data_IF_569700794000
#
_entry.id   IF_569700794000
#
_cell.length_a   1.000
_cell.length_b   1.000
_cell.length_c   1.000
_cell.angle_alpha   90.00
_cell.angle_beta   90.00
_cell.angle_gamma   90.00
#
_symmetry.space_group_name_H-M   'P 1'
#
loop_
_entity.id
_entity.type
_entity.pdbx_description
1 polymer ?
#
# COMPACT_ATOMS: atom_id res chain seq x y z
N UNK A 1 -14.78 -0.23 12.51
CA UNK A 1 -13.53 0.41 12.36
C UNK A 1 -13.96 0.07 10.71
N UNK A 2 -14.02 -1.04 10.25
CA UNK A 2 -13.74 -1.10 8.54
C UNK A 2 -14.85 -0.84 7.85
N UNK A 3 -15.78 -1.01 8.53
CA UNK A 3 -17.33 -0.68 7.90
C UNK A 3 -17.29 0.75 7.58
N UNK A 4 -16.72 1.12 8.28
CA UNK A 4 -16.72 2.86 8.01
C UNK A 4 -15.48 3.35 7.38
N UNK A 5 -14.17 2.99 7.28
CA UNK A 5 -13.52 3.20 6.69
C UNK A 5 -12.79 2.64 5.26
N UNK A 6 -13.35 1.27 5.51
CA UNK A 6 -13.23 0.20 4.06
C UNK A 6 -11.69 0.07 4.25
N UNK A 7 -10.64 0.43 5.31
CA UNK A 7 -9.35 0.34 4.95
C UNK A 7 -8.47 -1.00 5.35
N UNK A 8 -8.21 -2.13 4.94
CA UNK A 8 -7.43 -3.10 5.49
C UNK A 8 -6.09 -3.00 6.83
N UNK A 9 -6.81 -3.58 7.70
CA UNK A 9 -5.55 -3.83 8.96
C UNK A 9 -4.19 -4.01 8.68
N UNK A 10 -3.52 -2.79 8.72
CA UNK A 10 -2.20 -2.76 8.93
C UNK A 10 -1.42 -2.73 9.98
N UNK A 11 -0.28 -2.83 10.39
CA UNK A 11 0.10 -2.15 11.50
C UNK A 11 0.61 -1.27 11.58
N UNK A 12 1.39 -0.54 10.10
CA UNK A 12 1.55 0.52 9.81
C UNK A 12 0.20 1.78 9.77
N UNK A 13 -0.59 1.41 9.47
CA UNK A 13 -2.00 2.00 9.42
C UNK A 13 -1.70 3.60 10.57
N UNK A 14 -1.63 4.65 10.19
CA UNK A 14 -1.07 5.90 11.16
C UNK A 14 -2.24 5.89 11.89
N UNK A 15 -3.61 5.58 12.21
CA UNK A 15 -4.23 5.30 13.34
C UNK A 15 -3.67 4.35 14.42
N UNK A 16 -2.79 3.50 14.42
CA UNK A 16 -2.18 2.92 15.70
C UNK A 16 -0.97 3.58 15.73
N UNK A 17 -0.63 3.72 15.05
CA UNK A 17 0.76 4.91 15.69
C UNK A 17 0.22 6.19 16.19
N UNK A 18 -1.00 6.99 16.24
CA UNK A 18 -1.21 8.03 16.68
C UNK A 18 -2.26 7.87 18.11
N UNK A 19 -2.78 6.32 18.33
CA UNK A 19 -2.89 5.60 19.12
C UNK A 19 -1.91 5.15 20.25
N UNK A 20 -0.76 4.95 19.84
CA UNK A 20 0.12 4.68 20.67
C UNK A 20 1.15 6.06 20.83
N UNK A 21 1.62 6.99 20.27
CA UNK A 21 1.86 8.37 20.61
C UNK A 21 1.14 8.84 21.89
N UNK A 22 -0.57 9.00 21.36
CA UNK A 22 -1.11 9.45 22.44
C UNK A 22 -1.08 8.57 23.73
N UNK A 23 -1.00 7.50 23.86
CA UNK A 23 -0.95 6.49 25.12
C UNK A 23 0.50 6.77 26.05
N UNK A 24 1.51 6.93 24.94
CA UNK A 24 2.98 7.42 25.54
C UNK A 24 2.75 8.89 25.94
N UNK A 25 1.55 10.12 26.12
CA UNK A 25 1.74 11.48 26.03
C UNK A 25 2.48 12.29 24.68
N UNK A 26 2.82 11.90 23.73
CA UNK A 26 3.98 12.74 22.50
C UNK A 26 3.10 13.47 21.86
N UNK A 27 1.47 13.31 22.38
CA UNK A 27 0.68 13.81 21.21
C UNK A 27 0.23 15.46 22.08
N UNK A 28 0.50 15.33 23.56
CA UNK A 28 -0.26 16.68 24.27
C UNK A 28 0.58 17.64 23.64
N UNK A 29 1.74 18.04 23.07
CA UNK A 29 2.26 19.25 22.02
C UNK A 29 1.71 19.26 20.80
N UNK A 30 1.00 18.33 20.22
CA UNK A 30 0.79 17.90 18.80
C UNK A 30 -0.59 19.04 18.38
N UNK A 31 0.07 20.14 17.92
CA UNK A 31 -1.15 21.38 16.92
C UNK A 31 -1.37 20.61 15.73
N UNK A 32 -0.85 19.84 14.97
CA UNK A 32 -0.82 19.53 13.34
C UNK A 32 -0.77 18.58 12.81
N UNK A 33 -1.40 18.06 12.05
CA UNK A 33 -0.98 16.27 11.37
C UNK A 33 -0.61 16.62 9.87
N UNK A 34 0.51 15.81 9.39
CA UNK A 34 0.86 15.68 8.26
C UNK A 34 1.67 14.64 7.86
N UNK A 35 1.02 14.00 6.64
CA UNK A 35 1.85 13.03 5.94
C UNK A 35 3.01 13.61 5.39
N UNK A 36 4.50 12.64 5.74
CA UNK A 36 5.80 13.38 5.08
C UNK A 36 5.36 13.95 3.49
N UNK A 37 4.87 13.27 2.72
CA UNK A 37 4.67 14.08 1.61
C UNK A 37 4.04 15.51 1.51
N UNK A 38 3.10 15.86 1.58
CA UNK A 38 2.39 16.77 2.40
C UNK A 38 3.32 18.11 3.01
N UNK A 39 3.82 17.40 4.33
CA UNK A 39 4.93 18.01 5.26
C UNK A 39 6.12 18.66 3.96
N UNK A 40 6.36 17.60 2.86
CA UNK A 40 7.60 18.24 1.97
C UNK A 40 6.98 19.55 1.29
N UNK A 41 5.58 19.21 0.55
CA UNK A 41 5.16 20.42 0.41
C UNK A 41 4.23 21.22 0.54
N UNK A 42 4.16 21.19 1.69
CA UNK A 42 4.57 22.72 2.85
C UNK A 42 5.31 23.08 2.96
N UNK A 43 6.47 22.70 3.10
CA UNK A 43 8.09 23.26 3.26
C UNK A 43 8.30 24.21 1.58
N UNK A 44 7.57 23.54 0.87
CA UNK A 44 8.55 24.07 -0.94
C UNK A 44 7.63 25.10 -1.02
N UNK A 45 6.16 25.05 -0.47
CA UNK A 45 5.02 26.24 -1.07
C UNK A 45 4.86 27.02 0.53
N UNK A 46 4.70 26.94 1.29
CA UNK A 46 4.60 27.19 3.35
C UNK A 46 2.89 27.48 3.05
N UNK A 47 2.55 26.34 2.03
CA UNK A 47 0.56 26.04 2.13
C UNK A 47 0.49 24.55 2.82
N UNK A 48 -0.42 24.32 4.28
CA UNK A 48 -0.55 23.34 4.04
C UNK A 48 -1.98 22.75 4.11
N UNK A 49 -1.57 21.39 2.97
CA UNK A 49 -2.43 20.51 2.43
C UNK A 49 -2.11 19.17 3.12
N UNK A 50 -4.11 18.44 2.61
CA UNK A 50 -3.99 17.13 3.39
C UNK A 50 -5.09 16.58 2.24
N UNK A 51 -3.82 15.27 1.69
CA UNK A 51 -4.10 15.05 0.02
C UNK A 51 -5.04 13.69 0.90
N UNK A 52 -5.83 14.07 0.01
CA UNK A 52 -7.30 12.77 -0.13
C UNK A 52 -6.19 11.33 -0.32
N UNK A 53 -5.54 11.02 -1.44
CA UNK A 53 -5.30 9.51 -1.88
C UNK A 53 -4.55 8.79 -0.28
N UNK A 54 -3.51 9.86 0.06
CA UNK A 54 -2.69 9.37 1.08
C UNK A 54 -3.32 9.06 2.44
N UNK A 55 -4.16 10.19 2.76
CA UNK A 55 -4.96 10.06 3.74
C UNK A 55 -5.81 9.03 3.92
N UNK A 56 -6.45 8.52 3.06
CA UNK A 56 -7.09 6.97 3.41
C UNK A 56 -6.44 5.77 3.81
N UNK A 57 -5.23 5.65 3.87
CA UNK A 57 -3.94 4.58 3.98
C UNK A 57 -4.38 4.92 5.35
N UNK A 58 -4.38 5.85 6.31
CA UNK A 58 -4.45 6.42 7.66
C UNK A 58 -5.60 5.53 8.65
N UNK A 59 -6.65 4.79 7.97
CA UNK A 59 -7.82 4.25 8.32
C UNK A 59 -8.40 5.36 9.60
N UNK A 60 -8.11 7.03 9.18
CA UNK A 60 -9.12 7.97 10.28
C UNK A 60 -10.44 8.24 8.83
N UNK A 61 -9.88 8.01 7.39
CA UNK A 61 -10.85 8.76 6.59
C UNK A 61 -12.26 7.99 6.33
N UNK A 62 -13.42 8.26 6.35
CA UNK A 62 -14.51 7.36 6.05
C UNK A 62 -14.94 7.38 4.66
N UNK A 63 -14.80 6.11 4.03
CA UNK A 63 -15.09 5.92 2.87
C UNK A 63 -16.56 5.96 1.91
N UNK A 64 -17.33 6.49 2.66
CA UNK A 64 -18.74 7.17 1.73
C UNK A 64 -18.46 8.74 2.11
N UNK A 65 -18.45 9.34 2.76
CA UNK A 65 -17.78 10.71 3.47
C UNK A 65 -16.54 11.41 2.45
N UNK A 66 -15.90 10.08 2.76
CA UNK A 66 -14.16 10.77 1.94
C UNK A 66 -13.43 12.04 2.65
N UNK A 67 -14.09 12.31 4.15
CA UNK A 67 -13.35 13.09 4.63
C UNK A 67 -12.84 12.37 5.94
N UNK A 68 -12.11 12.83 6.95
CA UNK A 68 -12.14 12.18 8.39
C UNK A 68 -13.27 11.97 9.42
N UNK A 69 -13.19 10.80 9.80
CA UNK A 69 -14.24 10.57 10.12
C UNK A 69 -14.26 10.97 11.97
N UNK A 70 -15.16 11.67 12.20
CA UNK A 70 -15.53 12.26 13.33
C UNK A 70 -15.55 11.61 14.61
N UNK A 71 -16.32 10.42 14.57
CA UNK A 71 -16.48 9.21 15.15
C UNK A 71 -15.08 8.71 15.71
N UNK A 72 -13.81 8.58 14.83
CA UNK A 72 -12.93 7.54 14.85
C UNK A 72 -12.15 8.60 15.63
N UNK A 73 -11.98 9.83 14.93
CA UNK A 73 -11.45 10.99 15.89
C UNK A 73 -11.46 10.75 17.40
N UNK A 74 -12.87 10.90 17.66
CA UNK A 74 -13.44 11.18 19.05
C UNK A 74 -13.34 9.54 20.03
N UNK A 75 -13.22 7.94 19.20
CA UNK A 75 -13.31 7.44 19.74
C UNK A 75 -11.58 7.47 20.28
N UNK A 76 -10.51 7.81 19.38
CA UNK A 76 -9.51 8.12 19.52
C UNK A 76 -8.72 9.02 20.54
N UNK A 77 -9.93 9.95 21.03
CA UNK A 77 -9.73 11.42 21.72
C UNK A 77 -8.54 12.21 20.89
N UNK A 78 -8.80 12.09 19.58
CA UNK A 78 -7.31 13.67 18.88
C UNK A 78 -8.95 14.33 18.67
N UNK A 79 -8.09 15.47 18.86
CA UNK A 79 -8.37 16.76 18.18
C UNK A 79 -9.17 17.35 17.04
N UNK A 80 -10.28 17.55 16.24
CA UNK A 80 -10.30 17.36 15.11
C UNK A 80 -10.04 18.31 14.68
N UNK A 81 -9.10 19.98 14.97
CA UNK A 81 -8.24 20.53 14.40
C UNK A 81 -7.06 20.24 13.73
N UNK A 82 -7.01 19.04 13.98
CA UNK A 82 -5.05 18.29 13.59
C UNK A 82 -5.97 17.61 12.24
N UNK A 83 -7.25 17.51 11.65
CA UNK A 83 -8.21 16.96 11.03
C UNK A 83 -8.28 17.93 9.95
N UNK A 84 -8.05 19.03 9.19
CA UNK A 84 -9.06 19.54 8.63
C UNK A 84 -9.76 19.04 7.15
N UNK A 85 -10.64 19.58 6.66
CA UNK A 85 -10.93 18.96 5.07
C UNK A 85 -9.92 18.44 4.28
N UNK A 86 -10.01 17.32 3.62
CA UNK A 86 -9.22 16.66 2.54
C UNK A 86 -9.08 17.65 1.33
N UNK A 87 -7.67 17.60 0.62
CA UNK A 87 -7.64 18.45 -0.58
C UNK A 87 -7.70 17.15 -1.89
N UNK A 88 -8.51 17.21 -2.63
CA UNK A 88 -8.16 16.51 -4.23
C UNK A 88 -6.83 16.72 -4.40
N UNK A 89 -6.14 15.59 -5.10
CA UNK A 89 -4.65 15.83 -5.98
C UNK A 89 -5.51 16.39 -7.34
N UNK A 90 -4.25 17.40 -7.80
CA UNK A 90 -4.25 17.95 -8.74
C UNK A 90 -4.61 19.63 -8.28
N UNK A 91 -4.55 19.89 -7.68
CA UNK A 91 -4.84 21.10 -6.57
C UNK A 91 -3.94 21.78 -6.56
N UNK A 92 -3.31 22.97 -7.52
CA UNK A 92 -2.28 23.80 -7.05
C UNK A 92 -2.48 24.75 -5.76
N UNK A 93 -1.41 24.21 -4.85
CA UNK A 93 -1.26 25.02 -3.66
C UNK A 93 -0.92 26.12 -3.76
N UNK A 94 0.12 26.79 -4.29
CA UNK A 94 0.81 28.49 -4.12
C UNK A 94 2.19 27.82 -5.15
N UNK A 95 2.72 29.28 -4.94
CA UNK A 95 4.41 29.14 -5.78
C UNK A 95 5.27 28.75 -4.65
N UNK A 96 6.47 28.27 -4.95
CA UNK A 96 7.79 28.01 -4.02
C UNK A 96 7.91 29.13 -3.34
N UNK A 97 8.17 29.05 -2.28
CA UNK A 97 8.86 30.17 -1.41
C UNK A 97 9.88 31.07 -1.85
N UNK A 98 9.75 32.40 -1.39
CA UNK A 98 11.40 33.07 -1.76
C UNK A 98 12.59 32.51 -2.22
N UNK A 99 12.89 31.79 -0.87
CA UNK A 99 13.92 31.01 0.04
C UNK A 99 14.60 29.67 -1.42
N UNK A 100 13.40 29.14 -1.52
CA UNK A 100 13.57 28.14 -2.54
C UNK A 100 13.28 28.61 -3.64
N UNK A 101 12.72 29.29 -3.94
CA UNK A 101 12.45 29.76 -5.32
C UNK A 101 14.19 30.52 -5.90
N UNK A 102 15.16 31.27 -4.62
CA UNK A 102 16.19 31.40 -5.22
C UNK A 102 17.25 30.34 -4.87
N UNK A 103 17.54 29.64 -4.49
CA UNK A 103 17.89 28.38 -4.09
C UNK A 103 17.84 28.05 -5.76
N UNK A 104 16.78 27.48 -5.89
CA UNK A 104 16.59 26.77 -7.36
C UNK A 104 16.72 27.14 -8.45
N UNK A 105 16.91 28.66 -8.82
CA UNK A 105 17.29 29.97 -9.80
C UNK A 105 15.76 30.13 -10.79
N UNK A 106 14.59 30.18 -9.82
CA UNK A 106 13.68 30.04 -10.53
C UNK A 106 12.33 29.73 -10.06
N UNK A 107 11.24 30.39 -10.37
CA UNK A 107 9.90 30.82 -10.19
C UNK A 107 8.69 29.13 -10.44
N UNK A 108 8.33 28.94 -10.10
CA UNK A 108 7.47 27.66 -10.06
C UNK A 108 6.34 27.38 -9.06
N UNK A 109 5.21 26.88 -9.71
CA UNK A 109 4.14 26.82 -8.99
C UNK A 109 4.29 24.77 -8.23
N UNK A 110 3.66 24.82 -6.90
CA UNK A 110 3.54 23.46 -6.65
C UNK A 110 2.11 22.75 -6.45
N UNK A 111 2.23 22.03 -6.85
CA UNK A 111 0.77 21.71 -7.00
C UNK A 111 0.90 19.73 -6.47
N UNK A 112 -0.41 19.65 -6.00
CA UNK A 112 -0.41 18.21 -4.97
C UNK A 112 -1.01 17.27 -6.14
N UNK A 113 -0.39 16.02 -5.88
CA UNK A 113 -0.18 14.98 -7.24
C UNK A 113 -0.99 14.23 -6.01
N UNK A 114 -1.59 12.80 -6.21
CA UNK A 114 -1.83 11.44 -5.61
C UNK A 114 -0.72 11.32 -4.91
N UNK A 115 -0.32 11.68 -3.69
CA UNK A 115 0.83 11.42 -2.45
C UNK A 115 1.12 10.19 -2.11
N UNK A 116 0.19 9.22 -2.54
CA UNK A 116 0.45 7.75 -2.44
C UNK A 116 0.75 7.56 -3.43
N UNK A 117 1.99 6.74 -3.69
CA UNK A 117 3.18 6.33 -4.42
C UNK A 117 2.17 5.36 -5.55
N UNK A 118 1.18 4.51 -5.05
CA UNK A 118 0.19 3.55 -5.77
C UNK A 118 -0.94 4.15 -6.55
N UNK A 119 -1.48 5.38 -5.65
CA UNK A 119 -2.44 6.29 -6.36
C UNK A 119 -1.71 6.92 -7.55
N UNK A 120 -0.87 7.08 -7.51
CA UNK A 120 0.59 7.96 -8.64
C UNK A 120 0.51 6.86 -9.90
N UNK A 121 0.49 5.72 -9.57
CA UNK A 121 1.14 4.79 -10.29
C UNK A 121 -0.59 4.12 -11.16
N UNK A 122 -1.22 4.07 -10.38
CA UNK A 122 -2.56 3.82 -11.39
C UNK A 122 -3.02 4.44 -11.87
N UNK A 123 -3.17 5.90 -11.59
CA UNK A 123 -3.43 6.75 -12.42
C UNK A 123 -2.62 6.89 -13.45
N UNK A 124 -1.20 6.37 -14.25
CA UNK A 124 -0.61 6.43 -14.82
C UNK A 124 -1.02 5.79 -15.60
N UNK A 125 -1.74 4.54 -15.15
CA UNK A 125 -2.04 3.46 -16.37
C UNK A 125 -2.71 4.08 -16.98
N UNK A 126 -3.21 4.04 -18.43
CA UNK A 126 -4.05 3.89 -19.59
C UNK A 126 -5.34 3.54 -19.76
N UNK A 127 -6.09 3.23 -18.44
CA UNK A 127 -7.11 2.34 -18.32
C UNK A 127 -8.60 3.18 -17.71
N UNK A 128 -9.70 2.88 -18.57
CA UNK A 128 -11.11 3.79 -17.84
C UNK A 128 -11.52 3.11 -16.27
N UNK A 129 -12.09 3.14 -15.74
CA UNK A 129 -13.08 2.73 -14.45
C UNK A 129 -13.33 1.23 -14.66
N UNK A 130 -13.11 0.29 -13.82
CA UNK A 130 -13.46 -1.02 -14.10
C UNK A 130 -13.00 -1.74 -15.45
N UNK A 131 -12.06 -1.38 -16.21
CA UNK A 131 -11.98 -1.94 -17.55
C UNK A 131 -11.10 -3.61 -17.21
N UNK A 132 -9.89 -3.40 -16.26
CA UNK A 132 -9.32 -4.15 -15.89
C UNK A 132 -8.57 -3.79 -14.17
N UNK A 133 -8.57 -5.11 -13.92
CA UNK A 133 -7.49 -5.26 -12.72
C UNK A 133 -6.13 -4.39 -12.62
N UNK A 134 -5.36 -4.11 -11.73
CA UNK A 134 -3.91 -4.05 -11.90
C UNK A 134 -3.40 -4.43 -11.01
N UNK A 135 -1.89 -4.84 -11.17
CA UNK A 135 -1.19 -5.52 -9.87
C UNK A 135 0.06 -3.87 -10.35
N UNK A 136 0.37 -3.46 -9.06
CA UNK A 136 1.47 -2.35 -8.48
C UNK A 136 2.13 -3.55 -8.04
N UNK A 137 3.53 -3.56 -8.29
CA UNK A 137 4.39 -4.97 -8.24
C UNK A 137 5.92 -4.10 -7.68
N UNK A 138 5.47 -3.75 -6.48
CA UNK A 138 6.92 -3.32 -5.95
C UNK A 138 7.71 -4.22 -4.59
N UNK A 139 8.03 -3.17 -3.37
CA UNK A 139 8.29 -4.02 -2.26
C UNK A 139 6.91 -4.82 -1.84
N UNK A 140 6.20 -3.81 -1.82
CA UNK A 140 4.64 -4.51 -1.79
C UNK A 140 3.52 -5.21 -2.89
N UNK A 141 2.97 -5.60 -3.26
CA UNK A 141 2.22 -6.04 -4.37
C UNK A 141 0.62 -5.54 -4.25
N UNK A 142 0.09 -4.57 -5.19
CA UNK A 142 -0.92 -3.92 -4.56
C UNK A 142 -1.82 -4.91 -5.62
N UNK A 143 -2.60 -5.50 -6.00
CA UNK A 143 -3.48 -5.96 -6.48
C UNK A 143 -4.76 -5.37 -6.41
N UNK A 144 -5.70 -4.84 -7.29
CA UNK A 144 -7.08 -4.11 -7.47
C UNK A 144 -7.43 -3.62 -8.53
N UNK A 145 -8.78 -3.16 -8.29
CA UNK A 145 -9.73 -2.11 -9.50
C UNK A 145 -10.07 -1.32 -9.02
N UNK A 146 -10.05 -0.38 -10.13
CA UNK A 146 -11.07 1.08 -10.26
C UNK A 146 -12.65 0.43 -9.91
N UNK A 147 -13.27 1.58 -8.38
CA UNK A 147 -14.44 0.81 -8.39
C UNK A 147 -14.87 2.63 -8.29
N UNK A 148 -16.21 3.00 -8.46
CA UNK A 148 -16.95 3.91 -8.05
C UNK A 148 -17.55 4.17 -6.80
N UNK A 149 -17.39 3.28 -6.29
CA UNK A 149 -17.90 2.85 -4.94
C UNK A 149 -17.66 2.28 -4.02
N UNK A 150 -16.74 2.35 -2.58
CA UNK A 150 -16.36 1.78 -1.82
C UNK A 150 -17.21 0.55 -1.38
N UNK A 151 -16.34 -0.67 -1.23
CA UNK A 151 -17.30 -2.18 -0.64
C UNK A 151 -16.66 -2.15 0.18
N UNK A 152 -17.45 -1.94 1.63
CA UNK A 152 -17.33 -2.32 3.02
C UNK A 152 -17.51 -3.19 3.88
N UNK A 153 -18.47 -4.26 3.07
CA UNK A 153 -19.13 -5.67 3.35
C UNK A 153 -18.50 -6.63 4.39
N UNK A 154 -18.96 -7.26 5.12
CA UNK A 154 -18.11 -8.57 5.96
C UNK A 154 -17.48 -9.37 5.28
N UNK A 155 -18.01 -9.18 4.06
CA UNK A 155 -17.15 -10.59 3.12
C UNK A 155 -15.43 -9.76 2.92
N UNK A 156 -15.98 -8.67 2.10
CA UNK A 156 -14.65 -7.68 1.46
C UNK A 156 -13.55 -7.43 3.05
N UNK A 157 -14.69 -7.07 4.35
CA UNK A 157 -13.65 -7.29 5.85
C UNK A 157 -12.18 -8.45 5.75
N UNK A 158 -13.53 -9.66 5.51
CA UNK A 158 -12.78 -11.07 5.88
C UNK A 158 -12.13 -11.02 5.03
N UNK A 159 -11.69 -10.78 3.49
CA UNK A 159 -11.10 -10.94 2.39
C UNK A 159 -9.54 -9.75 3.08
N UNK A 160 -9.94 -9.20 3.79
CA UNK A 160 -9.01 -7.69 3.68
C UNK A 160 -8.61 -7.11 2.80
N UNK A 161 -9.57 -6.80 1.78
CA UNK A 161 -9.47 -5.80 1.23
C UNK A 161 -9.21 -4.16 1.44
N UNK A 162 -9.04 -3.13 0.86
CA UNK A 162 -8.61 -2.15 1.16
C UNK A 162 -9.57 -1.27 0.14
N UNK A 163 -10.48 0.20 0.82
CA UNK A 163 -10.81 0.89 -0.19
C UNK A 163 -10.17 2.26 -0.22
N UNK A 164 -9.02 2.03 -0.45
CA UNK A 164 -7.50 3.41 -0.98
C UNK A 164 -8.54 4.67 -1.56
N UNK A 165 -8.09 5.56 -1.41
CA UNK A 165 -8.57 7.06 -2.22
C UNK A 165 -7.77 6.84 -3.76
N UNK A 166 -8.55 7.15 -5.02
CA UNK A 166 -8.14 7.28 -6.84
C UNK A 166 -8.43 8.77 -6.67
N UNK A 167 -7.79 9.21 -7.71
CA UNK A 167 -8.41 10.66 -8.42
C UNK A 167 -10.02 10.27 -8.98
N UNK A 168 -10.98 10.54 -8.32
CA UNK A 168 -11.89 10.71 -8.72
C UNK A 168 -13.25 8.80 -8.39
N UNK A 169 -12.05 8.43 -7.65
CA UNK A 169 -12.58 6.51 -8.02
C UNK A 169 -12.12 6.03 -6.31
N UNK A 170 -12.40 4.84 -6.46
CA UNK A 170 -12.12 3.53 -5.11
C UNK A 170 -10.89 3.37 -5.93
N UNK A 171 -9.60 2.93 -5.48
CA UNK A 171 -9.03 1.81 -5.56
C UNK A 171 -8.90 0.87 -4.68
N UNK A 172 -10.13 -0.17 -4.79
CA UNK A 172 -10.35 -1.45 -4.11
C UNK A 172 -8.73 -2.34 -4.75
N UNK A 173 -8.34 -3.25 -3.42
CA UNK A 173 -7.19 -3.40 -3.50
C UNK A 173 -6.72 -4.42 -2.42
N UNK A 174 -5.72 -4.95 -2.73
CA UNK A 174 -5.17 -5.71 -1.60
C UNK A 174 -3.96 -5.85 -1.19
N UNK A 175 -3.16 -5.20 -0.23
CA UNK A 175 -2.01 -5.51 0.48
C UNK A 175 -1.38 -6.80 0.06
N UNK A 176 -0.33 -7.30 -0.90
CA UNK A 176 0.56 -8.43 -0.74
C UNK A 176 1.64 -8.20 -0.38
N UNK A 177 2.41 -9.11 0.42
CA UNK A 177 4.07 -9.14 0.23
C UNK A 177 4.14 -9.19 -1.01
N UNK A 178 5.09 -8.42 -1.48
CA UNK A 178 5.92 -8.23 -2.95
C UNK A 178 7.06 -8.79 -3.07
N UNK A 179 7.86 -7.83 -3.59
CA UNK A 179 9.46 -8.08 -4.30
C UNK A 179 10.77 -8.17 -3.31
N UNK A 180 9.62 -7.72 -1.71
CA UNK A 180 10.79 -7.79 -0.58
C UNK A 180 11.01 -8.89 -0.28
N UNK A 181 10.46 -9.77 -0.53
CA UNK A 181 10.80 -11.23 -0.50
C UNK A 181 11.97 -11.57 -1.19
N UNK A 182 11.95 -11.19 -2.46
CA UNK A 182 12.98 -12.24 -3.62
C UNK A 182 14.39 -10.98 -3.29
N UNK A 183 13.85 -9.27 -2.97
CA UNK A 183 15.11 -8.30 -2.51
C UNK A 183 15.78 -9.14 -1.88
N UNK A 184 15.53 -9.36 -0.13
CA UNK A 184 16.06 -10.00 0.40
C UNK A 184 17.29 -11.00 0.15
N UNK A 185 16.17 -12.03 -0.31
CA UNK A 185 17.12 -13.55 -1.02
C UNK A 185 18.41 -13.07 -2.12
N UNK A 186 17.95 -11.94 -2.84
CA UNK A 186 18.97 -11.58 -3.60
C UNK A 186 20.14 -10.88 -3.13
N UNK A 187 19.86 -10.07 -2.51
CA UNK A 187 20.40 -9.56 -1.28
C UNK A 187 21.67 -10.34 -0.64
N UNK A 188 20.98 -11.49 -0.08
CA UNK A 188 21.91 -12.81 0.64
C UNK A 188 22.58 -13.43 -0.39
N UNK A 189 22.45 -13.74 -1.41
CA UNK A 189 23.10 -14.82 -2.25
C UNK A 189 23.84 -13.53 -3.43
N UNK A 190 24.06 -12.57 -3.14
CA UNK A 190 24.93 -11.60 -3.73
C UNK A 190 24.69 -12.10 -5.46
N UNK A 191 23.88 -12.18 -5.92
CA UNK A 191 23.27 -12.29 -7.30
C UNK A 191 22.51 -11.77 -7.99
N UNK A 192 22.93 -11.25 -9.12
CA UNK A 192 21.82 -10.26 -10.26
C UNK A 192 20.38 -11.17 -10.05
N UNK A 193 19.09 -10.28 -10.19
CA UNK A 193 17.87 -10.84 -10.73
C UNK A 193 17.89 -11.17 -12.32
N UNK A 194 17.78 -11.03 -12.93
CA UNK A 194 18.80 -12.25 -14.20
C UNK A 194 19.24 -13.21 -13.60
N UNK A 195 20.08 -13.55 -13.11
CA UNK A 195 20.71 -14.72 -12.16
C UNK A 195 19.58 -15.45 -11.39
N UNK A 196 18.99 -14.77 -10.97
CA UNK A 196 17.86 -15.37 -10.22
C UNK A 196 16.81 -16.23 -11.12
N UNK A 197 16.19 -15.63 -12.09
CA UNK A 197 15.56 -15.99 -12.86
C UNK A 197 16.21 -17.01 -13.61
N UNK A 198 17.20 -17.19 -13.92
CA UNK A 198 17.78 -18.56 -14.76
C UNK A 198 18.25 -19.48 -13.80
N UNK A 199 18.43 -19.08 -12.52
CA UNK A 199 18.77 -20.44 -11.61
C UNK A 199 16.88 -21.16 -10.91
N UNK A 200 16.29 -19.70 -10.73
CA UNK A 200 14.74 -20.73 -10.60
C UNK A 200 14.20 -21.25 -12.11
N UNK A 201 14.46 -21.31 -13.08
CA UNK A 201 13.94 -22.28 -14.27
C UNK A 201 14.76 -23.48 -14.33
N UNK A 202 15.51 -24.17 -13.56
CA UNK A 202 16.29 -25.09 -13.35
C UNK A 202 15.68 -25.90 -12.04
N UNK A 203 14.92 -25.69 -11.40
CA UNK A 203 13.77 -26.26 -10.33
C UNK A 203 12.68 -26.86 -10.58
N UNK A 204 12.90 -28.08 -10.17
CA UNK A 204 11.22 -28.95 -10.41
C UNK A 204 10.31 -28.80 -8.88
N UNK A 205 10.62 -28.51 -7.49
CA UNK A 205 10.45 -28.19 -6.71
C UNK A 205 9.00 -27.51 -7.00
N UNK A 206 7.79 -28.26 -6.20
CA UNK A 206 6.95 -27.70 -6.06
C UNK A 206 6.02 -26.96 -5.07
N UNK A 207 6.41 -27.14 -4.21
CA UNK A 207 5.70 -26.72 -2.69
C UNK A 207 5.41 -25.47 -2.71
N UNK A 208 4.31 -24.72 -2.45
CA UNK A 208 3.81 -23.09 -2.11
C UNK A 208 3.81 -22.56 -0.61
N UNK A 209 4.33 -21.63 -0.52
CA UNK A 209 3.97 -21.21 1.11
C UNK A 209 3.31 -19.53 1.44
N UNK A 210 2.79 -19.68 2.41
CA UNK A 210 2.46 -18.44 2.67
C UNK A 210 2.86 -16.82 2.67
N UNK A 211 3.39 -16.25 1.82
CA UNK A 211 4.39 -15.06 1.46
C UNK A 211 3.50 -14.08 2.35
N UNK A 212 2.61 -14.03 3.16
CA UNK A 212 1.57 -12.79 3.47
C UNK A 212 2.11 -13.16 5.17
N UNK A 213 3.25 -14.23 5.60
CA UNK A 213 3.00 -14.63 6.79
C UNK A 213 3.80 -13.95 7.52
N UNK A 214 3.54 -13.46 8.75
CA UNK A 214 4.02 -12.79 9.90
C UNK A 214 5.86 -12.59 9.55
N UNK A 215 6.19 -13.84 9.62
CA UNK A 215 7.56 -13.80 9.42
C UNK A 215 8.47 -13.40 8.72
N UNK A 216 7.89 -12.89 7.76
CA UNK A 216 8.59 -12.46 6.49
C UNK A 216 8.98 -11.27 6.50
N UNK A 217 7.87 -10.72 7.40
CA UNK A 217 7.82 -8.54 7.36
C UNK A 217 9.23 -8.56 7.69
N UNK A 218 10.16 -9.02 8.78
CA UNK A 218 11.39 -8.00 8.58
C UNK A 218 12.42 -9.49 9.64
N UNK A 219 12.28 -10.57 8.73
CA UNK A 219 13.30 -11.56 9.07
C UNK A 219 14.76 -11.06 9.07
N UNK A 220 15.82 -11.70 10.59
CA UNK A 220 17.42 -11.21 10.02
C UNK A 220 17.84 -12.20 9.01
N UNK A 221 16.96 -13.22 8.62
CA UNK A 221 17.62 -14.23 7.24
C UNK A 221 16.11 -14.74 6.53
N UNK A 222 16.13 -14.08 5.39
CA UNK A 222 14.48 -14.28 4.76
C UNK A 222 14.87 -15.49 4.06
N UNK A 223 15.99 -16.68 3.71
CA UNK A 223 16.42 -17.61 2.94
C UNK A 223 16.41 -18.73 4.21
N UNK A 224 16.67 -18.81 5.66
CA UNK A 224 16.27 -19.57 6.34
C UNK A 224 14.81 -19.81 6.56
N UNK A 225 13.95 -18.21 7.00
CA UNK A 225 12.70 -18.60 7.33
C UNK A 225 11.60 -19.06 6.44
N UNK A 226 12.49 -18.72 5.28
CA UNK A 226 11.53 -19.46 4.10
C UNK A 226 11.47 -20.78 4.18
N UNK A 227 12.74 -21.40 4.08
CA UNK A 227 13.34 -22.77 4.25
C UNK A 227 12.73 -23.80 5.49
N UNK A 228 12.71 -22.73 6.36
CA UNK A 228 11.84 -23.67 7.22
C UNK A 228 10.31 -23.29 7.57
N UNK A 229 9.57 -22.27 7.10
CA UNK A 229 7.99 -22.56 6.47
C UNK A 229 8.17 -23.64 5.52
N UNK A 230 8.74 -24.01 4.52
CA UNK A 230 8.63 -24.81 3.59
C UNK A 230 8.77 -26.32 4.31
N UNK A 231 9.41 -26.31 5.39
CA UNK A 231 10.11 -27.20 5.87
C UNK A 231 8.61 -28.52 6.91
N UNK A 232 7.91 -27.05 7.58
CA UNK A 232 6.79 -27.15 8.23
C UNK A 232 5.88 -27.57 7.49
N UNK A 233 5.43 -27.74 6.35
CA UNK A 233 4.18 -28.21 5.24
C UNK A 233 4.90 -29.49 4.25
N UNK A 234 6.11 -29.32 4.74
CA UNK A 234 6.85 -31.15 3.95
C UNK A 234 8.07 -30.91 3.52
N UNK A 235 8.88 -30.62 2.81
CA UNK A 235 10.27 -30.63 2.58
C UNK A 235 10.91 -29.19 2.27
N UNK A 236 11.83 -29.02 3.11
CA UNK A 236 12.63 -28.15 2.83
C UNK A 236 13.44 -27.78 1.62
N UNK A 237 13.59 -26.55 0.44
CA UNK A 237 14.67 -26.64 -0.56
C UNK A 237 15.86 -27.12 -0.49
N UNK A 238 15.83 -27.71 -1.06
CA UNK A 238 17.45 -28.51 -1.21
C UNK A 238 18.81 -27.52 -1.84
N UNK A 239 17.87 -26.51 -2.54
CA UNK A 239 19.26 -25.77 -3.92
C UNK A 239 18.54 -23.85 -3.67
N UNK A 240 19.28 -23.30 -3.71
CA UNK A 240 18.85 -21.77 -3.84
C UNK A 240 18.06 -21.68 -5.32
N UNK A 241 18.16 -22.75 -6.17
CA UNK A 241 17.04 -22.62 -7.65
C UNK A 241 15.98 -22.74 -6.93
N UNK A 242 15.87 -24.06 -6.01
CA UNK A 242 14.34 -24.37 -5.57
C UNK A 242 13.97 -23.17 -4.66
N UNK A 243 14.88 -22.96 -3.91
CA UNK A 243 14.04 -21.69 -2.98
C UNK A 243 13.59 -20.47 -3.57
N UNK A 244 14.19 -19.99 -5.09
CA UNK A 244 14.05 -18.36 -5.60
C UNK A 244 12.95 -19.02 -6.22
N UNK A 245 13.15 -20.66 -7.47
CA UNK A 245 11.73 -20.62 -7.84
C UNK A 245 10.07 -20.85 -6.79
N UNK A 246 10.17 -21.40 -5.71
CA UNK A 246 8.95 -21.06 -4.52
C UNK A 246 9.24 -19.64 -4.35
N UNK A 247 9.77 -18.99 -4.22
CA UNK A 247 9.15 -17.39 -3.64
C UNK A 247 8.50 -16.79 -5.25
N UNK A 248 8.53 -17.23 -6.10
CA UNK A 248 8.13 -16.50 -7.69
C UNK A 248 6.65 -17.56 -7.94
N UNK A 249 6.72 -18.85 -7.48
CA UNK A 249 5.43 -19.35 -7.59
C UNK A 249 4.39 -19.25 -6.61
N UNK A 250 5.10 -18.74 -5.19
CA UNK A 250 4.19 -18.73 -4.02
C UNK A 250 3.78 -17.25 -4.67
N UNK A 251 4.25 -16.31 -4.46
CA UNK A 251 4.23 -14.90 -5.45
C UNK A 251 2.85 -15.15 -6.44
N UNK A 252 2.89 -15.94 -7.43
CA UNK A 252 2.27 -16.11 -8.44
C UNK A 252 0.75 -16.65 -8.12
N UNK A 253 0.92 -17.41 -7.03
CA UNK A 253 -0.21 -18.47 -6.78
C UNK A 253 -1.15 -16.95 -5.83
N UNK A 254 0.02 -16.79 -4.75
CA UNK A 254 -0.99 -15.87 -3.77
C UNK A 254 -2.21 -14.56 -4.86
N UNK A 255 -1.02 -13.86 -5.93
CA UNK A 255 -1.66 -13.50 -6.51
C UNK A 255 -3.22 -13.60 -7.33
N UNK A 256 -3.45 -15.08 -7.75
CA UNK A 256 -4.26 -15.55 -8.62
C UNK A 256 -4.96 -15.93 -7.34
N UNK A 257 -5.21 -16.37 -6.08
CA UNK A 257 -5.71 -16.59 -5.13
C UNK A 257 -6.77 -14.61 -4.78
N UNK A 258 -5.99 -13.83 -4.58
CA UNK A 258 -6.43 -12.39 -4.52
C UNK A 258 -7.00 -11.98 -5.44
N UNK A 259 -7.09 -12.86 -6.82
CA UNK A 259 -8.17 -12.38 -7.92
C UNK A 259 -8.95 -13.27 -7.70
N UNK A 260 -9.26 -14.06 -7.28
CA UNK A 260 -10.54 -15.05 -7.51
C UNK A 260 -10.97 -14.34 -6.18
N UNK A 261 -10.87 -14.05 -5.10
CA UNK A 261 -11.48 -13.24 -3.78
C UNK A 261 -11.91 -11.93 -4.33
N UNK A 262 -11.30 -11.19 -5.20
CA UNK A 262 -11.32 -10.02 -5.73
C UNK A 262 -12.79 -10.08 -6.82
N UNK A 263 -12.31 -11.37 -7.63
CA UNK A 263 -13.98 -11.57 -8.69
C UNK A 263 -15.63 -11.68 -7.59
N UNK A 264 -14.82 -12.68 -6.85
CA UNK A 264 -16.09 -13.13 -5.53
C UNK A 264 -16.93 -12.04 -4.95
N UNK A 265 -15.79 -10.87 -4.53
CA UNK A 265 -16.04 -10.05 -3.59
C UNK A 265 -17.16 -9.04 -4.51
N UNK A 266 -16.28 -8.26 -5.58
CA UNK A 266 -17.08 -7.62 -6.63
C UNK A 266 -18.10 -8.04 -7.47
N UNK A 267 -18.19 -9.21 -7.89
CA UNK A 267 -19.55 -10.16 -8.39
C UNK A 267 -18.74 -9.55 -10.05
N UNK A 268 -17.86 -9.40 -10.39
CA UNK A 268 -16.91 -8.68 -11.61
C UNK A 268 -16.50 -10.02 -12.03
N UNK A 269 -16.19 -10.34 -13.50
CA UNK A 269 -14.68 -10.98 -13.87
C UNK A 269 -14.44 -10.24 -14.58
N UNK A 270 -12.86 -10.80 -14.90
CA UNK A 270 -11.64 -10.09 -15.92
C UNK A 270 -11.32 -10.87 -16.66
N UNK A 271 -10.90 -10.72 -18.02
CA UNK A 271 -10.37 -12.15 -18.55
C UNK A 271 -8.43 -11.11 -18.61
N UNK A 272 -8.05 -10.17 -18.13
CA UNK A 272 -7.02 -9.39 -17.56
C UNK A 272 -6.82 -9.04 -16.86
N UNK A 273 -5.04 -8.64 -16.83
CA UNK A 273 -5.09 -8.23 -15.29
C UNK A 273 -3.48 -6.72 -16.15
N UNK A 274 -3.21 -5.84 -15.63
CA UNK A 274 -2.83 -4.96 -16.26
C UNK A 274 -1.55 -4.87 -15.12
N UNK A 275 -0.32 -4.29 -15.52
CA UNK A 275 0.56 -4.58 -14.57
C UNK A 275 1.84 -3.65 -14.34
N UNK A 276 2.39 -3.15 -13.40
CA UNK A 276 3.38 -1.79 -13.69
C UNK A 276 4.39 -2.59 -12.52
#
# INVERSE_FOLDING_TARGET
>A
LYQRTGIQFQPFNSIYQLYADKKAGRLAQAEDFLMIPEYLLWKLCGVKAREYTNATSTGLVNAQTKEYDPEILKALGLPEAMFPKLTAPGTVLGSLTPNIAAEVGGQTKVALCATHDTASAVEGIPMEQGDAPFLSSGTWSLLGVKLAKPITSPKSCRANFTNEGGVGYIRYLKNIMGLWIIQCVQKQLGISFAQMVELAKTSTYTRIFDVNAARFSAPQDMSAEIRAALAEIGEAPATDADLINRIYHSLAYCYGEAYREMEAVTGQHWDCLLYT
#
